data_IF_093832426632
#
_entry.id   IF_093832426632
#
_cell.length_a   1.000
_cell.length_b   1.000
_cell.length_c   1.000
_cell.angle_alpha   90.00
_cell.angle_beta   90.00
_cell.angle_gamma   90.00
#
_symmetry.space_group_name_H-M   'P 1'
#
loop_
_entity.id
_entity.type
_entity.pdbx_description
1 polymer ?
#
# COMPACT_ATOMS: atom_id res chain seq x y z
N UNK A 1 69.27 -71.62 -2.27
CA UNK A 1 68.85 -72.52 -3.13
C UNK A 1 67.19 -72.53 -2.10
N UNK A 2 66.10 -72.59 -2.54
CA UNK A 2 65.72 -72.05 -4.01
C UNK A 2 64.51 -70.80 -3.13
N UNK A 3 64.20 -69.57 -4.62
CA UNK A 3 63.80 -69.77 -5.82
C UNK A 3 62.08 -69.71 -5.78
N UNK A 4 62.25 -68.11 -6.60
CA UNK A 4 60.41 -68.38 -7.27
C UNK A 4 59.24 -67.85 -6.72
N UNK A 5 58.49 -67.15 -6.56
CA UNK A 5 58.22 -66.43 -7.98
C UNK A 5 56.48 -66.05 -8.36
N UNK A 6 55.90 -64.92 -8.95
CA UNK A 6 55.20 -64.87 -9.56
C UNK A 6 53.92 -65.12 -9.01
N UNK A 7 52.58 -64.02 -9.21
CA UNK A 7 52.75 -62.46 -10.97
C UNK A 7 51.30 -62.89 -11.09
N UNK A 8 50.33 -61.06 -10.96
CA UNK A 8 49.58 -60.71 -11.62
C UNK A 8 48.82 -60.17 -11.46
N UNK A 9 48.76 -59.03 -12.03
CA UNK A 9 47.64 -57.90 -12.79
C UNK A 9 45.77 -58.10 -11.86
N UNK A 10 45.12 -57.22 -11.60
CA UNK A 10 44.17 -56.19 -12.49
C UNK A 10 43.54 -54.54 -12.22
N UNK A 11 43.88 -54.10 -13.33
CA UNK A 11 43.18 -52.60 -13.47
C UNK A 11 41.81 -52.85 -13.96
N UNK A 12 40.87 -52.00 -13.07
CA UNK A 12 39.38 -51.45 -13.49
C UNK A 12 39.04 -50.45 -12.80
N UNK A 13 38.51 -49.68 -12.67
CA UNK A 13 38.02 -48.36 -13.61
C UNK A 13 37.54 -47.33 -13.68
N UNK A 14 37.29 -46.36 -13.68
CA UNK A 14 36.83 -44.71 -13.37
C UNK A 14 35.28 -44.62 -13.87
N UNK A 15 34.71 -44.35 -13.25
CA UNK A 15 33.42 -44.35 -13.87
C UNK A 15 32.69 -42.67 -13.84
N UNK A 16 33.15 -42.16 -14.64
CA UNK A 16 32.31 -40.59 -15.24
C UNK A 16 31.40 -40.39 -15.01
N UNK A 17 30.14 -39.73 -13.72
CA UNK A 17 28.94 -39.29 -14.07
C UNK A 17 28.53 -38.85 -15.04
N UNK A 18 27.55 -39.19 -15.47
CA UNK A 18 26.64 -39.25 -17.09
C UNK A 18 25.91 -37.75 -16.15
N UNK A 19 25.54 -36.96 -17.29
CA UNK A 19 25.00 -35.67 -17.68
C UNK A 19 23.49 -36.20 -18.18
N UNK A 20 22.26 -36.16 -17.59
CA UNK A 20 21.08 -36.28 -18.24
C UNK A 20 20.22 -35.00 -18.61
N UNK A 21 19.74 -35.17 -19.89
CA UNK A 21 19.35 -33.82 -20.93
C UNK A 21 18.09 -33.18 -20.22
N UNK A 22 18.17 -32.00 -19.79
CA UNK A 22 16.44 -31.53 -19.44
C UNK A 22 15.28 -31.75 -20.50
N UNK A 23 14.00 -31.41 -20.20
CA UNK A 23 13.08 -31.48 -21.10
C UNK A 23 12.82 -30.06 -21.97
N UNK A 24 12.78 -30.31 -22.86
CA UNK A 24 12.30 -28.97 -24.00
C UNK A 24 10.85 -28.41 -23.23
N UNK A 25 10.43 -27.14 -23.37
CA UNK A 25 9.42 -26.56 -23.26
C UNK A 25 8.09 -27.63 -23.88
N UNK A 26 6.62 -27.32 -23.18
CA UNK A 26 5.58 -27.83 -24.45
C UNK A 26 5.17 -26.69 -25.13
N UNK A 27 4.68 -27.06 -26.39
CA UNK A 27 4.09 -26.21 -27.33
C UNK A 27 2.40 -25.36 -26.84
N UNK A 28 2.20 -26.20 -25.97
CA UNK A 28 0.80 -25.63 -25.13
C UNK A 28 1.06 -24.44 -24.46
N UNK A 29 2.15 -23.90 -23.71
CA UNK A 29 2.36 -22.54 -23.36
C UNK A 29 2.55 -21.51 -24.49
N UNK A 30 3.41 -21.75 -25.55
CA UNK A 30 3.10 -20.69 -26.39
C UNK A 30 2.00 -20.44 -27.18
N UNK A 31 1.16 -21.76 -27.24
CA UNK A 31 -0.75 -21.37 -27.97
C UNK A 31 -1.08 -20.37 -26.84
N UNK A 32 -0.90 -20.74 -25.41
CA UNK A 32 -1.60 -19.66 -24.69
C UNK A 32 -1.04 -18.37 -24.32
N UNK A 33 0.02 -17.65 -24.42
CA UNK A 33 0.33 -16.71 -25.38
C UNK A 33 0.17 -16.08 -26.52
N UNK A 34 0.11 -16.37 -27.80
CA UNK A 34 -0.41 -15.89 -28.75
C UNK A 34 -2.26 -15.68 -28.90
N UNK A 35 -2.83 -16.31 -28.05
CA UNK A 35 -4.11 -16.03 -27.85
C UNK A 35 -4.32 -14.94 -26.38
N UNK A 36 -3.65 -14.51 -25.84
CA UNK A 36 -3.50 -13.11 -25.39
C UNK A 36 -3.18 -12.60 -25.82
N UNK A 37 -2.16 -12.42 -26.84
CA UNK A 37 -1.43 -11.52 -27.84
C UNK A 37 -2.57 -10.37 -28.71
N UNK A 38 -3.84 -11.70 -28.92
CA UNK A 38 -4.38 -11.39 -30.21
C UNK A 38 -5.65 -10.57 -29.48
N UNK A 39 -5.78 -10.83 -27.95
CA UNK A 39 -6.98 -10.20 -27.24
C UNK A 39 -6.82 -8.89 -27.23
N UNK A 40 -5.32 -8.49 -26.44
CA UNK A 40 -5.17 -6.80 -26.72
C UNK A 40 -4.90 -6.20 -27.99
N UNK A 41 -5.08 -6.59 -28.96
CA UNK A 41 -5.06 -5.69 -30.13
C UNK A 41 -6.43 -5.21 -31.12
N UNK A 42 -7.94 -5.72 -30.09
CA UNK A 42 -8.40 -5.29 -30.71
C UNK A 42 -9.23 -3.58 -30.61
N UNK A 43 -8.96 -2.54 -31.47
CA UNK A 43 -9.22 -0.99 -31.22
C UNK A 43 -10.94 -1.02 -31.36
N UNK A 44 -11.48 -0.25 -30.52
CA UNK A 44 -12.65 0.00 -30.74
C UNK A 44 -12.50 1.64 -31.34
N UNK A 45 -13.67 1.68 -32.68
CA UNK A 45 -13.62 2.99 -33.32
C UNK A 45 -14.27 4.46 -31.95
N UNK A 46 -14.17 5.21 -32.41
CA UNK A 46 -14.67 6.21 -31.31
C UNK A 46 -16.08 7.07 -32.23
N UNK A 47 -16.95 7.56 -31.31
CA UNK A 47 -18.37 7.54 -31.58
C UNK A 47 -18.58 8.19 -30.80
N UNK A 48 -19.08 9.47 -30.50
CA UNK A 48 -20.19 10.47 -30.25
C UNK A 48 -20.73 10.38 -28.04
N UNK A 49 -20.05 11.57 -27.85
CA UNK A 49 -20.71 11.70 -26.12
C UNK A 49 -21.57 12.80 -26.39
N UNK A 50 -22.56 13.33 -26.35
CA UNK A 50 -23.62 14.95 -26.10
C UNK A 50 -22.72 15.50 -24.90
N UNK A 51 -23.10 17.22 -25.25
CA UNK A 51 -22.47 18.29 -24.50
C UNK A 51 -23.75 18.27 -23.49
N UNK A 52 -23.22 18.86 -22.57
CA UNK A 52 -23.64 19.95 -21.40
C UNK A 52 -24.63 19.43 -20.45
N UNK A 53 -24.29 19.87 -19.22
CA UNK A 53 -25.10 20.57 -17.99
C UNK A 53 -24.28 21.35 -16.99
N UNK A 54 -23.63 22.23 -16.98
CA UNK A 54 -23.86 23.69 -16.08
C UNK A 54 -23.66 23.33 -15.14
N UNK A 55 -22.45 24.02 -14.67
CA UNK A 55 -21.44 24.61 -13.61
C UNK A 55 -22.31 25.59 -13.16
N UNK A 56 -22.73 25.30 -11.39
CA UNK A 56 -22.81 26.30 -10.51
C UNK A 56 -22.35 26.47 -9.41
N UNK A 57 -21.67 27.48 -9.17
CA UNK A 57 -20.47 28.29 -8.37
C UNK A 57 -20.95 28.60 -7.15
N UNK A 58 -20.47 28.04 -6.08
CA UNK A 58 -20.69 28.41 -4.76
C UNK A 58 -19.55 29.57 -3.84
N UNK A 59 -19.58 30.32 -3.02
CA UNK A 59 -19.03 31.06 -2.55
C UNK A 59 -18.26 30.75 -1.46
N UNK A 60 -17.00 31.29 -1.33
CA UNK A 60 -16.49 31.21 -0.05
C UNK A 60 -17.06 32.00 0.96
N UNK A 61 -16.81 31.61 2.24
CA UNK A 61 -17.34 32.60 3.58
C UNK A 61 -16.58 33.13 4.06
N UNK A 62 -16.53 33.97 4.80
CA UNK A 62 -15.05 34.40 5.51
C UNK A 62 -15.43 34.02 7.17
N UNK A 63 -13.94 34.38 7.87
CA UNK A 63 -13.87 34.29 9.20
C UNK A 63 -14.99 34.45 10.32
N UNK A 64 -16.22 35.20 10.50
CA UNK A 64 -16.60 35.83 11.16
C UNK A 64 -17.92 34.75 11.41
N UNK A 65 -18.06 33.49 11.59
CA UNK A 65 -19.08 32.39 12.10
C UNK A 65 -18.80 31.11 12.69
N UNK A 66 -17.54 31.57 13.13
CA UNK A 66 -17.05 30.23 14.08
C UNK A 66 -17.01 30.81 15.93
N UNK A 67 -18.08 32.10 16.19
CA UNK A 67 -18.03 32.31 17.47
C UNK A 67 -19.39 32.61 17.75
N UNK A 68 -20.29 31.42 17.49
CA UNK A 68 -21.73 31.34 18.44
C UNK A 68 -22.42 29.89 18.79
N UNK A 69 -21.12 28.83 19.08
CA UNK A 69 -21.39 27.56 19.34
C UNK A 69 -20.28 27.13 20.61
N UNK A 70 -20.37 28.03 21.24
CA UNK A 70 -19.48 27.85 22.86
C UNK A 70 -20.13 28.80 23.57
N UNK A 71 -21.33 28.24 24.11
CA UNK A 71 -22.23 28.56 25.67
C UNK A 71 -23.20 28.26 25.40
N UNK A 72 -23.41 26.86 26.00
CA UNK A 72 -24.38 26.21 27.01
C UNK A 72 -23.98 25.16 27.38
N UNK A 73 -23.87 24.81 28.78
CA UNK A 73 -24.12 24.14 30.15
C UNK A 73 -23.81 24.66 31.08
N UNK A 74 -24.14 25.54 31.89
CA UNK A 74 -24.06 25.08 33.72
C UNK A 74 -25.22 25.64 34.04
N UNK A 75 -26.23 24.51 34.83
CA UNK A 75 -26.67 24.98 35.77
C UNK A 75 -27.17 23.90 36.08
N UNK A 76 -26.75 23.83 37.25
CA UNK A 76 -27.51 22.64 38.64
C UNK A 76 -29.37 22.90 39.28
N UNK A 77 -29.25 22.50 40.19
CA UNK A 77 -30.11 22.17 41.72
C UNK A 77 -31.20 21.48 41.26
N UNK A 78 -31.02 19.72 41.70
CA UNK A 78 -31.46 19.98 43.03
C UNK A 78 -32.78 19.51 43.87
N UNK A 79 -32.96 17.86 44.01
CA UNK A 79 -33.80 17.59 45.14
C UNK A 79 -33.90 16.25 45.05
N UNK A 80 -34.40 15.82 46.66
CA UNK A 80 -33.98 14.45 46.95
C UNK A 80 -35.50 13.73 47.64
N UNK A 81 -35.24 12.14 47.23
CA UNK A 81 -35.98 11.29 48.23
C UNK A 81 -37.23 10.42 47.74
N UNK A 82 -37.31 9.30 47.91
CA UNK A 82 -38.07 7.91 48.59
C UNK A 82 -38.46 6.95 47.43
N UNK A 83 -38.36 5.89 47.77
CA UNK A 83 -38.28 4.61 46.48
C UNK A 83 -39.47 3.91 46.97
N UNK A 84 -39.84 2.99 45.79
CA UNK A 84 -40.02 2.10 46.02
C UNK A 84 -40.00 0.70 45.02
N UNK A 85 -40.05 -0.60 45.55
CA UNK A 85 -39.54 -1.87 44.66
C UNK A 85 -40.39 -2.59 44.00
N UNK A 86 -40.80 -2.64 42.86
CA UNK A 86 -41.29 -3.96 42.36
C UNK A 86 -40.61 -4.31 41.19
N UNK A 87 -40.21 -5.68 41.02
CA UNK A 87 -39.74 -6.86 39.93
C UNK A 87 -40.27 -6.90 38.70
N UNK A 88 -40.05 -7.61 37.37
CA UNK A 88 -39.97 -8.35 36.47
C UNK A 88 -41.57 -7.14 35.45
N UNK A 89 -41.47 -7.19 34.53
CA UNK A 89 -40.61 -8.70 33.59
C UNK A 89 -40.29 -7.78 32.21
N UNK A 90 -39.53 -8.69 31.35
CA UNK A 90 -39.37 -8.73 29.95
C UNK A 90 -40.16 -8.43 28.78
N UNK A 91 -39.46 -7.66 27.96
CA UNK A 91 -39.66 -8.09 26.50
C UNK A 91 -39.08 -6.89 25.36
N UNK A 92 -38.20 -7.14 24.91
CA UNK A 92 -38.26 -7.13 23.14
C UNK A 92 -38.14 -5.78 22.63
N UNK A 93 -37.19 -4.82 22.99
CA UNK A 93 -36.95 -4.29 21.56
C UNK A 93 -35.53 -3.34 21.54
N UNK A 94 -34.56 -4.38 20.91
CA UNK A 94 -33.66 -4.54 20.46
C UNK A 94 -33.27 -4.03 19.20
N UNK A 95 -34.26 -4.28 18.42
CA UNK A 95 -33.89 -3.77 17.03
C UNK A 95 -34.25 -2.25 16.81
N UNK A 96 -33.79 -1.69 15.67
CA UNK A 96 -33.14 -0.04 15.12
C UNK A 96 -32.43 0.77 16.06
N UNK A 97 -31.49 -0.30 16.74
CA UNK A 97 -30.32 0.23 16.37
C UNK A 97 -29.44 0.57 15.33
N UNK A 98 -29.91 1.58 14.96
CA UNK A 98 -29.30 2.36 13.29
C UNK A 98 -28.18 1.34 12.87
N UNK A 99 -28.50 0.49 11.98
CA UNK A 99 -27.47 -0.13 11.22
C UNK A 99 -26.18 1.15 10.96
N UNK A 100 -25.63 1.39 11.44
CA UNK A 100 -24.42 1.87 10.91
C UNK A 100 -23.69 0.82 10.84
N UNK A 101 -23.29 0.63 9.48
CA UNK A 101 -22.48 -0.43 9.27
C UNK A 101 -21.02 -0.17 9.86
N UNK A 102 -20.76 -0.81 10.89
CA UNK A 102 -19.41 -0.84 11.36
C UNK A 102 -18.82 -1.67 10.52
N UNK A 103 -17.37 -0.92 9.98
CA UNK A 103 -16.03 -1.55 9.60
C UNK A 103 -15.43 -2.36 11.08
N UNK A 104 -15.36 -3.66 10.74
CA UNK A 104 -14.87 -4.33 11.51
C UNK A 104 -13.53 -4.19 11.39
N UNK A 105 -12.25 -4.31 11.87
CA UNK A 105 -10.82 -4.37 11.85
C UNK A 105 -10.73 -5.55 10.67
N UNK A 106 -11.48 -6.85 10.87
CA UNK A 106 -10.89 -8.00 10.24
C UNK A 106 -11.67 -7.81 8.71
N UNK A 107 -12.27 -7.26 8.44
CA UNK A 107 -12.98 -6.50 7.17
C UNK A 107 -11.84 -5.79 6.40
N UNK A 108 -10.91 -5.39 6.79
CA UNK A 108 -9.45 -3.85 6.19
C UNK A 108 -8.41 -5.07 6.13
N UNK A 109 -8.23 -4.95 5.36
CA UNK A 109 -6.68 -4.78 4.60
C UNK A 109 -5.93 -3.98 4.41
N UNK A 110 -4.82 -3.62 5.11
CA UNK A 110 -4.05 -2.17 5.02
C UNK A 110 -2.69 -3.04 4.13
N UNK A 111 -2.42 -2.68 3.15
CA UNK A 111 -0.93 -3.17 2.62
C UNK A 111 0.05 -1.84 2.42
N UNK A 112 1.02 -2.05 3.19
CA UNK A 112 2.01 -0.78 2.96
C UNK A 112 3.15 -1.53 2.06
N UNK A 113 4.00 -0.23 1.03
CA UNK A 113 5.04 -0.82 0.63
C UNK A 113 6.42 -0.27 1.57
N UNK A 114 7.03 -0.60 1.49
CA UNK A 114 8.70 -0.45 2.30
C UNK A 114 9.74 0.59 2.24
N UNK A 115 10.10 0.02 1.13
CA UNK A 115 11.50 1.29 0.49
C UNK A 115 10.74 2.75 -0.42
N UNK A 116 11.07 3.75 -0.10
CA UNK A 116 10.70 5.36 -0.29
C UNK A 116 9.24 5.48 0.37
N UNK A 117 8.95 4.85 0.34
CA UNK A 117 7.22 4.63 1.33
C UNK A 117 7.08 4.94 2.82
N UNK A 118 7.84 4.14 3.71
CA UNK A 118 8.29 4.19 5.25
C UNK A 118 9.48 4.01 5.49
N UNK A 119 10.51 3.47 4.51
CA UNK A 119 12.24 3.80 5.09
C UNK A 119 12.33 5.15 3.42
N UNK A 120 13.10 5.70 3.91
CA UNK A 120 13.45 6.93 3.35
C UNK A 120 14.73 6.32 2.09
N UNK A 121 14.61 5.39 1.85
CA UNK A 121 15.19 4.68 1.05
C UNK A 121 16.01 5.83 0.27
N UNK A 122 15.63 6.21 -0.96
CA UNK A 122 16.34 7.59 -2.05
C UNK A 122 17.15 8.55 -0.77
N UNK A 123 16.44 9.07 0.07
CA UNK A 123 16.89 10.12 0.65
C UNK A 123 18.07 9.21 1.43
N UNK A 124 18.30 8.73 2.11
CA UNK A 124 19.59 7.87 2.44
C UNK A 124 20.69 7.22 1.34
N UNK A 125 20.10 7.22 0.43
CA UNK A 125 20.99 6.32 -0.89
C UNK A 125 21.75 7.28 -0.93
N UNK A 126 20.63 8.30 -1.62
CA UNK A 126 21.10 9.63 -2.69
C UNK A 126 21.71 10.84 -1.96
N UNK A 127 21.11 11.41 -1.32
CA UNK A 127 21.41 12.22 -0.57
C UNK A 127 22.49 12.06 0.53
N UNK A 128 22.10 11.30 1.64
CA UNK A 128 23.36 10.59 2.82
C UNK A 128 24.18 10.08 2.72
N UNK A 129 24.45 9.27 0.53
CA UNK A 129 25.50 8.50 0.58
C UNK A 129 25.57 7.16 1.62
N UNK A 130 24.04 6.98 1.77
CA UNK A 130 24.64 5.54 2.90
C UNK A 130 24.25 4.06 2.27
N UNK A 131 25.00 3.37 2.83
CA UNK A 131 24.24 1.72 2.40
C UNK A 131 24.12 1.16 3.40
N UNK A 132 23.34 -0.26 3.03
CA UNK A 132 23.00 -1.43 4.33
C UNK A 132 24.18 -1.55 5.01
N UNK A 133 25.37 -2.17 3.58
CA UNK A 133 26.25 -2.54 4.12
C UNK A 133 28.04 -1.13 4.48
N UNK A 134 27.66 -0.18 4.52
CA UNK A 134 27.92 0.63 4.91
C UNK A 134 28.12 1.15 6.65
N UNK A 135 28.79 2.15 6.76
CA UNK A 135 28.87 2.98 7.88
C UNK A 135 27.33 3.07 8.42
N UNK A 136 27.63 3.14 9.27
CA UNK A 136 26.33 3.32 10.20
C UNK A 136 25.68 5.04 10.15
N UNK A 137 24.67 6.06 10.38
CA UNK A 137 24.71 7.34 10.25
C UNK A 137 25.24 7.81 11.61
N UNK A 138 25.74 9.30 11.32
CA UNK A 138 26.33 10.28 12.38
C UNK A 138 24.93 10.33 13.37
N UNK A 139 25.70 10.93 14.41
CA UNK A 139 24.67 11.66 15.59
C UNK A 139 23.84 12.52 14.92
N UNK A 140 24.01 13.43 14.06
CA UNK A 140 22.65 14.12 13.49
C UNK A 140 21.87 13.48 12.65
N UNK A 141 22.16 12.93 11.50
CA UNK A 141 21.64 12.10 10.76
C UNK A 141 20.64 10.91 11.62
N UNK A 142 21.10 10.71 12.87
CA UNK A 142 20.49 9.75 13.82
C UNK A 142 19.35 10.44 14.17
N UNK A 143 19.39 11.79 14.71
CA UNK A 143 18.47 12.43 15.73
C UNK A 143 17.67 12.76 14.67
N UNK A 144 17.98 13.01 13.39
CA UNK A 144 16.85 13.15 12.32
C UNK A 144 15.81 12.11 11.63
N UNK A 145 16.32 10.91 11.71
CA UNK A 145 16.19 9.93 11.04
C UNK A 145 15.25 9.23 12.56
N UNK A 146 15.28 9.15 14.15
CA UNK A 146 14.75 8.99 14.79
C UNK A 146 13.17 9.79 14.95
N UNK A 147 13.62 11.27 14.60
CA UNK A 147 12.20 12.16 14.79
C UNK A 147 11.46 11.50 13.30
N UNK A 148 11.72 11.16 12.44
CA UNK A 148 11.16 10.92 11.36
C UNK A 148 10.32 9.27 11.38
N UNK A 149 11.45 8.06 12.35
CA UNK A 149 10.74 6.81 13.00
C UNK A 149 9.65 7.05 13.59
N UNK A 150 9.61 8.18 15.07
CA UNK A 150 8.59 8.06 15.76
C UNK A 150 7.33 8.48 14.85
N UNK A 151 7.16 9.24 13.55
CA UNK A 151 6.42 9.79 12.68
C UNK A 151 5.79 8.65 11.87
N UNK A 152 6.15 7.90 11.18
CA UNK A 152 6.03 6.70 10.66
C UNK A 152 5.64 5.60 11.32
N UNK A 153 6.12 5.65 12.61
CA UNK A 153 5.36 4.54 13.29
C UNK A 153 3.97 4.49 13.91
N UNK A 154 3.77 5.93 14.15
CA UNK A 154 2.55 6.75 14.79
C UNK A 154 1.69 6.47 13.35
N UNK A 155 2.08 6.14 11.98
CA UNK A 155 0.83 5.91 11.35
C UNK A 155 0.85 4.50 11.15
N UNK A 156 1.73 3.32 11.65
CA UNK A 156 1.80 2.07 11.61
C UNK A 156 0.77 1.47 12.52
N UNK A 157 0.81 2.48 13.45
CA UNK A 157 0.27 1.71 14.93
C UNK A 157 -1.34 2.07 14.56
N UNK A 158 -1.86 3.84 13.99
CA UNK A 158 -2.58 4.14 13.93
C UNK A 158 -3.40 3.37 12.32
N UNK A 159 -2.58 2.73 11.20
CA UNK A 159 -3.31 2.08 10.76
C UNK A 159 -3.76 0.51 11.52
N UNK A 160 -3.01 -0.01 12.19
CA UNK A 160 -3.25 -1.60 13.18
C UNK A 160 -4.68 -1.10 13.77
N UNK A 161 -4.83 -0.07 14.39
CA UNK A 161 -6.52 0.09 15.00
C UNK A 161 -7.43 0.34 14.07
N UNK A 162 -7.17 0.27 12.58
CA UNK A 162 -8.69 0.73 11.49
C UNK A 162 -8.10 -0.79 10.60
N UNK A 163 -7.34 -1.88 10.26
CA UNK A 163 -7.69 -2.70 9.87
C UNK A 163 -6.52 -3.64 10.25
N UNK A 164 -6.29 -4.72 9.96
CA UNK A 164 -5.23 -6.12 9.43
C UNK A 164 -4.00 -4.96 8.59
N UNK A 165 -2.82 -5.02 9.10
CA UNK A 165 -1.78 -4.29 8.33
C UNK A 165 -0.41 -5.67 7.85
N UNK A 166 -0.55 -5.22 6.57
CA UNK A 166 1.20 -6.11 6.18
C UNK A 166 1.81 -4.95 5.31
N UNK A 167 2.53 -5.32 5.31
CA UNK A 167 4.04 -5.36 4.76
C UNK A 167 4.59 -5.96 3.15
N UNK A 168 4.54 -5.48 2.31
CA UNK A 168 5.16 -5.79 1.23
C UNK A 168 6.32 -5.48 0.37
N UNK A 169 7.28 -5.50 -0.06
CA UNK A 169 8.22 -5.14 -0.68
C UNK A 169 8.79 -6.04 -1.98
N UNK A 170 9.37 -5.66 -2.65
CA UNK A 170 10.10 -5.84 -3.71
C UNK A 170 11.27 -6.16 -3.52
N UNK A 171 11.94 -6.13 -2.37
CA UNK A 171 13.64 -6.24 -1.71
C UNK A 171 13.40 -7.03 -1.41
N UNK A 172 14.51 -8.33 -1.12
CA UNK A 172 14.96 -9.30 -1.00
C UNK A 172 14.61 -9.59 0.30
N UNK A 173 14.31 -10.83 0.79
CA UNK A 173 13.80 -11.53 2.09
C UNK A 173 14.92 -10.94 2.72
N UNK A 174 14.74 -10.26 3.92
CA UNK A 174 15.99 -9.98 5.50
C UNK A 174 15.73 -8.66 5.24
N UNK A 175 15.67 -7.86 3.87
CA UNK A 175 15.73 -6.51 4.02
C UNK A 175 15.00 -5.25 4.58
N UNK A 176 13.85 -5.88 5.14
CA UNK A 176 12.62 -5.16 6.26
C UNK A 176 13.64 -4.85 7.47
N UNK A 177 13.62 -6.05 7.85
CA UNK A 177 14.31 -5.99 9.49
C UNK A 177 15.80 -5.51 9.48
N UNK A 178 16.97 -5.43 8.28
CA UNK A 178 18.20 -5.44 8.67
C UNK A 178 17.76 -3.94 8.10
N UNK A 179 17.63 -3.45 7.48
CA UNK A 179 17.59 -1.68 7.03
C UNK A 179 16.38 -1.18 8.76
N UNK A 180 15.36 -1.33 8.79
CA UNK A 180 14.32 -1.30 10.32
C UNK A 180 15.78 -0.85 11.05
N UNK A 181 16.49 -2.21 11.36
CA UNK A 181 17.20 -2.17 12.59
C UNK A 181 18.96 -0.82 12.52
N UNK A 182 18.38 -0.49 11.30
CA UNK A 182 20.18 0.21 10.68
C UNK A 182 19.69 1.20 10.61
N UNK A 183 18.43 1.99 10.33
CA UNK A 183 17.92 3.16 9.94
C UNK A 183 16.88 3.71 10.78
N UNK A 184 16.12 3.35 11.37
CA UNK A 184 14.79 3.24 12.05
C UNK A 184 14.32 2.18 13.38
N UNK A 185 16.13 2.26 14.22
CA UNK A 185 15.88 1.17 15.37
C UNK A 185 14.25 1.04 16.10
N UNK A 186 14.17 2.27 16.60
CA UNK A 186 12.44 2.75 17.02
C UNK A 186 11.58 2.01 16.90
N UNK A 187 11.44 1.66 15.57
CA UNK A 187 9.87 1.14 14.60
C UNK A 187 10.28 -0.24 14.84
N UNK A 188 11.49 -0.66 14.91
CA UNK A 188 11.80 -2.61 15.23
C UNK A 188 10.82 -3.40 16.04
N UNK A 189 10.45 -2.83 17.32
CA UNK A 189 9.51 -3.55 17.77
C UNK A 189 7.90 -3.65 17.60
N UNK A 190 7.53 -2.46 16.63
CA UNK A 190 6.10 -2.59 15.50
C UNK A 190 6.49 -3.40 14.52
N UNK A 191 7.41 -3.01 14.35
CA UNK A 191 7.37 -4.23 12.67
C UNK A 191 7.17 -5.46 12.63
N UNK A 192 8.14 -5.59 13.74
CA UNK A 192 8.04 -6.98 13.82
C UNK A 192 6.52 -8.17 14.54
N UNK A 193 5.79 -7.26 15.04
CA UNK A 193 4.49 -7.02 14.90
C UNK A 193 3.36 -7.58 13.62
N UNK A 194 4.08 -6.80 12.82
CA UNK A 194 3.46 -6.90 11.45
C UNK A 194 4.07 -7.93 10.43
N UNK A 195 3.03 -8.77 9.72
CA UNK A 195 3.44 -9.82 8.86
C UNK A 195 3.66 -8.77 8.07
N UNK A 196 5.22 -9.74 7.54
CA UNK A 196 6.18 -8.93 6.17
C UNK A 196 6.49 -9.51 5.26
N UNK A 197 7.02 -9.32 3.78
CA UNK A 197 7.03 -10.21 2.97
C UNK A 197 7.61 -9.61 1.73
N UNK A 198 8.41 -10.63 1.45
CA UNK A 198 9.05 -9.71 0.15
C UNK A 198 8.72 -10.79 -0.80
N UNK A 199 7.71 -10.04 -1.81
CA UNK A 199 7.26 -10.22 -3.32
C UNK A 199 8.67 -10.70 -4.57
N UNK A 200 9.67 -10.01 -4.34
CA UNK A 200 10.78 -10.39 -4.92
C UNK A 200 10.98 -12.21 -4.91
N UNK A 201 11.36 -12.29 -3.64
CA UNK A 201 12.24 -13.64 -3.12
C UNK A 201 11.42 -14.58 -3.36
N UNK A 202 9.51 -14.13 -3.02
CA UNK A 202 8.84 -15.38 -3.12
C UNK A 202 8.50 -15.71 -4.32
N UNK A 203 8.70 -14.68 -5.14
CA UNK A 203 7.70 -15.10 -6.70
C UNK A 203 9.16 -14.98 -7.80
N UNK A 204 10.12 -14.15 -7.94
CA UNK A 204 10.99 -14.50 -9.12
C UNK A 204 11.86 -15.73 -8.93
N UNK A 205 11.61 -16.75 -8.13
CA UNK A 205 12.43 -17.89 -8.29
C UNK A 205 10.82 -18.97 -9.17
N UNK A 206 9.83 -18.81 -9.00
CA UNK A 206 8.33 -19.10 -9.18
C UNK A 206 8.18 -18.46 -11.08
N UNK A 207 9.20 -18.13 -11.48
CA UNK A 207 8.86 -17.62 -12.79
C UNK A 207 8.18 -16.54 -13.01
N UNK A 208 7.57 -15.40 -12.20
CA UNK A 208 7.42 -14.13 -12.45
C UNK A 208 8.42 -13.15 -12.87
N UNK A 209 8.30 -12.51 -14.09
CA UNK A 209 9.76 -12.18 -14.86
C UNK A 209 9.55 -10.75 -14.14
N UNK A 210 8.41 -9.62 -13.67
CA UNK A 210 9.09 -8.22 -13.39
C UNK A 210 8.35 -8.10 -12.04
N UNK A 211 9.12 -6.93 -11.51
CA UNK A 211 8.84 -6.37 -10.04
C UNK A 211 6.95 -5.99 -9.81
N UNK A 212 6.82 -5.72 -10.88
CA UNK A 212 4.76 -5.64 -10.86
C UNK A 212 4.60 -7.08 -10.93
N UNK A 213 4.70 -8.47 -11.61
CA UNK A 213 4.02 -9.78 -11.24
C UNK A 213 4.17 -10.09 -9.92
N UNK A 214 5.52 -9.73 -9.38
CA UNK A 214 5.81 -10.19 -8.26
C UNK A 214 5.28 -9.31 -7.16
N UNK A 215 4.72 -8.62 -7.20
CA UNK A 215 3.69 -7.68 -6.07
C UNK A 215 2.16 -7.96 -6.28
N UNK A 216 2.12 -8.02 -7.76
CA UNK A 216 0.87 -8.86 -8.04
C UNK A 216 0.07 -10.20 -7.39
N UNK A 217 0.81 -11.21 -7.24
CA UNK A 217 0.91 -12.12 -6.96
C UNK A 217 1.08 -12.16 -5.28
N UNK A 218 2.22 -11.29 -4.79
CA UNK A 218 1.98 -11.10 -3.09
C UNK A 218 0.66 -10.68 -2.57
N UNK A 219 0.29 -10.12 -3.55
CA UNK A 219 -1.38 -9.02 -3.16
C UNK A 219 -2.37 -10.08 -3.33
N UNK A 220 -2.47 -10.93 -4.12
CA UNK A 220 -3.42 -11.87 -4.34
C UNK A 220 -3.49 -13.17 -3.12
N UNK A 221 -2.00 -13.49 -2.91
CA UNK A 221 -2.14 -14.32 -1.91
C UNK A 221 -2.34 -13.86 -0.56
N UNK A 222 -1.69 -12.12 0.06
CA UNK A 222 -2.49 -11.70 1.13
C UNK A 222 -4.06 -11.68 0.92
N UNK A 223 -4.92 -11.16 0.08
CA UNK A 223 -6.09 -11.09 0.05
C UNK A 223 -6.81 -11.96 0.31
N UNK A 224 -6.50 -13.22 -0.70
CA UNK A 224 -6.97 -14.14 -0.45
C UNK A 224 -6.88 -15.01 1.30
N UNK A 225 -5.46 -15.27 1.71
CA UNK A 225 -5.17 -15.54 2.85
C UNK A 225 -5.91 -14.55 4.06
N UNK A 226 -6.29 -13.53 3.91
CA UNK A 226 -6.83 -13.35 4.92
C UNK A 226 -8.37 -12.85 5.13
N UNK A 227 -8.75 -13.10 3.52
CA UNK A 227 -10.30 -13.12 4.25
C UNK A 227 -11.19 -14.75 4.13
N UNK A 228 -9.56 -15.42 4.20
CA UNK A 228 -10.18 -17.41 3.80
C UNK A 228 -10.94 -17.68 5.22
N UNK A 229 -10.87 -16.90 6.51
CA UNK A 229 -11.57 -17.56 7.41
C UNK A 229 -12.31 -16.13 8.14
N UNK A 230 -12.30 -15.15 7.04
CA UNK A 230 -13.21 -13.84 7.89
C UNK A 230 -14.63 -14.23 7.19
N UNK A 231 -15.80 -14.12 8.31
CA UNK A 231 -16.95 -14.66 7.55
C UNK A 231 -17.89 -13.95 6.30
N UNK A 232 -18.31 -14.07 5.30
CA UNK A 232 -19.01 -12.81 4.57
C UNK A 232 -20.42 -12.83 5.18
N UNK A 233 -20.35 -11.45 5.80
CA UNK A 233 -21.69 -11.04 6.74
C UNK A 233 -22.51 -10.22 6.05
N UNK A 234 -23.90 -10.65 5.45
CA UNK A 234 -24.59 -9.09 4.78
C UNK A 234 -24.35 -7.91 5.66
N UNK A 235 -23.97 -7.03 4.91
CA UNK A 235 -24.56 -5.33 5.58
C UNK A 235 -22.74 -4.75 5.93
N UNK A 236 -21.83 -6.12 6.23
CA UNK A 236 -20.09 -5.73 6.30
C UNK A 236 -19.68 -5.57 4.80
N UNK A 237 -19.02 -4.52 5.02
CA UNK A 237 -17.70 -4.62 3.69
C UNK A 237 -16.58 -4.67 4.17
N UNK A 238 -15.92 -5.56 3.11
CA UNK A 238 -14.47 -5.74 3.21
C UNK A 238 -13.92 -4.81 2.05
N UNK A 239 -12.50 -4.17 2.40
CA UNK A 239 -11.54 -3.40 1.48
C UNK A 239 -10.47 -3.66 1.88
N UNK A 240 -9.38 -3.86 0.59
CA UNK A 240 -8.01 -3.92 0.80
C UNK A 240 -7.48 -1.88 0.59
N UNK A 241 -6.56 -1.68 1.39
CA UNK A 241 -5.82 -0.39 1.28
C UNK A 241 -4.73 -0.71 1.03
N UNK A 242 -3.91 -0.01 -0.20
CA UNK A 242 -2.67 -0.21 -0.82
C UNK A 242 -1.95 1.12 -0.62
N UNK A 243 -0.87 1.38 0.31
CA UNK A 243 -0.03 2.38 0.41
C UNK A 243 1.72 2.19 -0.11
N UNK A 244 1.57 2.87 -1.30
CA UNK A 244 3.57 2.77 -1.75
C UNK A 244 3.83 4.03 -2.78
N UNK A 245 4.33 4.45 -3.52
CA UNK A 245 5.09 5.38 -3.82
C UNK A 245 5.19 5.11 -5.21
N UNK A 246 5.38 3.56 -5.57
CA UNK A 246 5.27 2.97 -7.33
C UNK A 246 4.11 2.76 -7.86
N UNK A 247 3.65 2.83 -9.28
CA UNK A 247 3.18 1.92 -10.02
C UNK A 247 2.58 0.61 -9.58
N UNK A 248 3.66 0.05 -8.99
CA UNK A 248 3.38 -1.57 -8.90
C UNK A 248 2.72 -1.98 -8.03
N UNK A 249 2.65 -0.84 -6.47
CA UNK A 249 1.63 -1.05 -5.41
C UNK A 249 0.11 -1.24 -5.87
N UNK A 250 -0.14 0.30 -6.53
CA UNK A 250 -1.54 0.47 -7.25
C UNK A 250 -1.76 -0.65 -7.95
N UNK A 251 -1.31 -0.76 -9.17
CA UNK A 251 -1.99 -1.47 -10.22
C UNK A 251 -1.99 -3.13 -9.28
N UNK A 252 -1.17 -3.35 -8.43
CA UNK A 252 -1.08 -4.98 -7.92
C UNK A 252 -2.36 -4.91 -6.80
N UNK A 253 -2.77 -3.82 -6.01
CA UNK A 253 -4.23 -4.01 -5.60
C UNK A 253 -5.28 -4.07 -6.35
N UNK A 254 -5.57 -3.31 -7.60
CA UNK A 254 -6.33 -3.40 -8.52
C UNK A 254 -7.07 -4.31 -8.70
N UNK A 255 -5.20 -4.59 -9.18
CA UNK A 255 -5.51 -6.32 -10.28
C UNK A 255 -6.40 -7.79 -9.41
N UNK A 256 -5.33 -7.65 -8.06
CA UNK A 256 -5.78 -8.66 -7.02
C UNK A 256 -7.50 -8.28 -6.67
N UNK A 257 -7.74 -7.38 -6.66
CA UNK A 257 -9.13 -7.32 -6.28
C UNK A 257 -10.28 -7.29 -7.10
N UNK A 258 -9.91 -7.10 -8.05
CA UNK A 258 -10.91 -7.68 -9.02
C UNK A 258 -10.80 -8.85 -9.39
N UNK A 259 -9.66 -9.99 -10.05
CA UNK A 259 -9.59 -11.02 -9.61
C UNK A 259 -10.47 -11.88 -8.33
N UNK A 260 -9.94 -11.47 -7.27
CA UNK A 260 -10.93 -12.23 -6.00
C UNK A 260 -12.16 -11.63 -6.05
N UNK A 261 -13.09 -10.41 -6.70
CA UNK A 261 -13.85 -10.21 -6.66
C UNK A 261 -14.71 -11.06 -8.34
N UNK A 262 -14.32 -11.71 -9.35
CA UNK A 262 -13.88 -12.03 -10.30
C UNK A 262 -14.35 -13.60 -10.06
N UNK A 263 -13.48 -14.22 -8.87
CA UNK A 263 -13.93 -15.88 -8.42
C UNK A 263 -15.04 -15.40 -7.41
N UNK A 264 -15.51 -14.36 -6.54
CA UNK A 264 -16.68 -14.80 -5.79
C UNK A 264 -17.63 -14.48 -6.73
N UNK A 265 -17.78 -13.91 -8.06
CA UNK A 265 -19.31 -13.69 -8.66
C UNK A 265 -19.70 -14.72 -8.99
N UNK A 266 -18.69 -16.06 -9.02
CA UNK A 266 -18.88 -17.13 -9.61
C UNK A 266 -19.39 -18.38 -8.70
N UNK A 267 -19.44 -18.15 -7.21
CA UNK A 267 -19.60 -18.61 -5.86
C UNK A 267 -21.06 -17.64 -5.62
N UNK A 268 -22.16 -17.96 -5.94
CA UNK A 268 -23.38 -17.34 -5.33
C UNK A 268 -23.90 -17.20 -4.10
N UNK A 269 -22.30 -17.43 -3.45
CA UNK A 269 -22.17 -16.89 -1.69
C UNK A 269 -22.14 -15.92 -1.48
N UNK A 270 -21.79 -14.96 -1.91
CA UNK A 270 -21.02 -13.60 -1.38
C UNK A 270 -21.52 -12.17 -2.38
N UNK A 271 -22.89 -11.58 -1.99
CA UNK A 271 -23.23 -10.94 -2.18
C UNK A 271 -22.94 -9.33 -2.35
N UNK A 272 -21.76 -8.65 -1.81
CA UNK A 272 -20.80 -7.77 -1.77
C UNK A 272 -19.48 -7.86 -1.87
N UNK A 273 -18.82 -7.00 -3.33
CA UNK A 273 -17.62 -7.01 -3.88
C UNK A 273 -16.40 -6.46 -2.83
N UNK A 274 -15.60 -7.36 -2.88
CA UNK A 274 -13.98 -6.45 -2.05
C UNK A 274 -13.98 -4.82 -2.80
N UNK A 275 -13.93 -3.93 -1.95
CA UNK A 275 -13.41 -2.95 -2.30
C UNK A 275 -12.24 -2.15 -2.34
N UNK A 276 -11.68 -1.90 -3.39
CA UNK A 276 -10.14 -1.43 -3.79
C UNK A 276 -10.17 -0.33 -3.08
N UNK A 277 -8.70 0.37 -2.80
CA UNK A 277 -8.64 1.58 -2.11
C UNK A 277 -7.22 1.33 -2.27
N UNK A 278 -6.19 2.66 -3.16
CA UNK A 278 -5.24 2.64 -3.44
C UNK A 278 -4.99 4.01 -3.39
N UNK A 279 -3.84 4.08 -2.55
CA UNK A 279 -2.99 5.62 -2.31
C UNK A 279 -1.65 5.89 -3.01
N UNK A 280 -1.54 6.32 -3.51
CA UNK A 280 -0.13 6.09 -4.62
C UNK A 280 0.79 7.64 -3.79
N UNK A 281 1.80 6.71 -3.26
CA UNK A 281 2.95 8.07 -2.82
C UNK A 281 3.37 8.72 -4.21
N UNK A 282 4.47 10.25 -3.73
CA UNK A 282 4.96 10.88 -4.69
C UNK A 282 6.19 9.85 -5.07
N UNK A 283 6.46 9.32 -6.51
CA UNK A 283 7.86 8.31 -6.89
C UNK A 283 9.29 9.20 -6.14
N UNK A 284 10.58 8.77 -5.74
CA UNK A 284 11.12 9.22 -5.33
C UNK A 284 11.14 10.51 -4.43
N UNK A 285 10.56 10.26 -3.28
CA UNK A 285 10.20 11.42 -2.03
C UNK A 285 11.98 11.64 -1.60
N UNK A 286 12.42 13.11 -1.14
CA UNK A 286 12.69 13.06 -0.07
C UNK A 286 12.24 13.25 1.10
N UNK A 287 13.29 13.48 2.50
CA UNK A 287 12.90 13.29 3.51
C UNK A 287 11.43 14.11 4.05
N UNK A 288 11.48 15.11 3.46
CA UNK A 288 10.35 16.10 3.72
C UNK A 288 9.10 15.88 2.92
N UNK A 289 9.14 15.36 1.70
CA UNK A 289 7.60 14.99 1.28
C UNK A 289 7.24 13.71 1.70
N UNK A 290 8.29 12.63 2.28
CA UNK A 290 7.80 11.33 3.13
C UNK A 290 6.84 11.79 4.47
N UNK A 291 7.73 12.86 5.21
CA UNK A 291 7.10 13.92 6.03
C UNK A 291 5.02 13.90 6.01
N UNK A 292 4.96 14.63 5.26
CA UNK A 292 3.95 15.09 4.43
C UNK A 292 3.21 14.05 3.80
N UNK A 293 3.89 12.66 3.56
CA UNK A 293 2.92 11.92 3.42
C UNK A 293 2.21 10.92 4.80
N UNK A 294 3.26 10.76 5.60
CA UNK A 294 2.67 10.03 6.58
C UNK A 294 2.03 11.05 7.77
N UNK A 295 1.75 12.38 7.39
CA UNK A 295 0.81 13.19 7.80
C UNK A 295 -0.84 12.79 7.29
N UNK A 296 -0.37 13.02 5.96
CA UNK A 296 -1.48 13.34 5.56
C UNK A 296 -2.41 11.91 5.50
N UNK A 297 -2.05 10.58 5.44
CA UNK A 297 -1.93 9.07 5.93
C UNK A 297 -2.70 9.44 7.58
N UNK A 298 -2.00 10.10 8.28
CA UNK A 298 -2.38 9.91 9.95
C UNK A 298 -3.82 10.57 9.69
N UNK A 299 -4.08 12.02 9.37
CA UNK A 299 -5.01 12.78 9.07
C UNK A 299 -6.13 12.05 8.28
N UNK A 300 -6.10 11.12 6.87
CA UNK A 300 -6.73 10.91 6.36
C UNK A 300 -7.56 8.95 6.52
N UNK A 301 -6.70 8.15 7.08
CA UNK A 301 -6.78 7.27 6.91
C UNK A 301 -8.16 7.03 7.38
N UNK A 302 -8.61 7.22 8.59
CA UNK A 302 -10.17 6.96 9.31
C UNK A 302 -11.30 6.94 8.13
N UNK A 303 -11.55 8.19 6.86
CA UNK A 303 -11.64 8.24 6.17
C UNK A 303 -11.91 7.99 5.07
N UNK A 304 -10.61 6.85 4.85
CA UNK A 304 -10.01 6.45 3.94
C UNK A 304 -10.84 4.81 3.92
N UNK A 305 -10.95 4.25 5.17
CA UNK A 305 -11.48 3.04 5.86
C UNK A 305 -12.83 2.91 5.75
N UNK A 306 -13.53 4.12 5.96
CA UNK A 306 -14.91 4.34 6.22
C UNK A 306 -15.58 4.60 4.54
N UNK A 307 -14.85 4.87 3.75
CA UNK A 307 -15.37 5.24 2.26
C UNK A 307 -16.03 4.09 1.71
N UNK A 308 -17.31 3.71 1.28
CA UNK A 308 -17.61 3.09 0.66
C UNK A 308 -17.69 2.30 -0.48
N UNK A 309 -17.17 3.00 -1.22
CA UNK A 309 -16.76 2.75 -2.89
C UNK A 309 -15.23 2.13 -3.25
N UNK A 310 -14.72 1.95 -4.14
CA UNK A 310 -12.87 1.81 -4.52
C UNK A 310 -12.74 3.03 -4.41
N UNK A 311 -11.62 3.33 -4.16
CA UNK A 311 -10.72 4.50 -4.33
C UNK A 311 -9.05 4.33 -4.93
N UNK A 312 -8.65 5.62 -5.85
CA UNK A 312 -7.64 5.45 -6.69
C UNK A 312 -6.96 7.20 -6.46
N UNK A 313 -6.28 7.37 -5.34
CA UNK A 313 -5.60 8.22 -5.72
C UNK A 313 -4.57 8.60 -5.76
N UNK A 314 -3.62 9.54 -6.17
CA UNK A 314 -2.69 9.51 -6.33
C UNK A 314 -2.01 11.16 -5.97
N UNK A 315 -1.01 11.15 -5.37
CA UNK A 315 -0.22 12.31 -4.39
C UNK A 315 0.77 13.05 -5.38
N UNK A 316 0.11 13.74 -5.91
CA UNK A 316 0.90 14.87 -6.72
C UNK A 316 2.09 15.71 -6.48
N UNK A 317 3.32 16.34 -6.71
CA UNK A 317 4.18 17.16 -6.34
C UNK A 317 3.00 18.31 -6.67
N UNK A 318 2.94 19.45 -5.48
CA UNK A 318 2.64 21.24 -5.71
C UNK A 318 3.44 21.31 -6.68
N UNK A 319 3.19 21.79 -8.19
CA UNK A 319 3.81 22.69 -8.54
C UNK A 319 3.92 24.03 -7.80
N UNK A 320 4.64 24.61 -7.26
CA UNK A 320 4.70 26.08 -7.08
C UNK A 320 4.54 27.05 -8.10
N UNK A 321 3.48 27.37 -8.83
CA UNK A 321 3.54 28.53 -9.66
C UNK A 321 4.71 29.56 -9.34
N UNK A 322 5.72 29.73 -9.87
CA UNK A 322 6.61 30.86 -9.69
C UNK A 322 5.76 32.05 -10.05
N UNK A 323 6.13 32.84 -9.06
CA UNK A 323 4.85 34.40 -8.83
C UNK A 323 5.92 34.59 -9.86
N UNK A 324 5.52 35.08 -11.33
CA UNK A 324 6.02 35.81 -12.12
C UNK A 324 6.26 36.96 -11.65
N UNK A 325 8.06 37.61 -11.97
CA UNK A 325 7.88 38.60 -11.25
C UNK A 325 7.08 39.90 -12.28
N UNK A 326 6.18 40.13 -11.62
CA UNK A 326 5.60 41.80 -12.14
C UNK A 326 6.54 43.22 -10.96
N UNK A 327 7.45 43.25 -11.96
CA UNK A 327 8.61 44.44 -12.04
C UNK A 327 9.16 44.65 -13.01
N UNK A 328 7.88 45.57 -13.78
CA UNK A 328 8.27 47.06 -14.93
C UNK A 328 9.66 46.83 -15.17
N UNK A 329 9.40 47.23 -16.57
CA UNK A 329 10.16 47.52 -17.59
C UNK A 329 9.29 48.64 -18.89
N UNK A 330 8.65 49.27 -18.60
CA UNK A 330 8.23 50.55 -19.52
C UNK A 330 9.23 51.72 -19.27
N UNK A 331 9.89 51.79 -20.24
CA UNK A 331 10.62 52.64 -20.93
C UNK A 331 10.96 52.96 -21.88
N UNK A 332 10.53 53.59 -22.77
CA UNK A 332 10.38 53.95 -23.79
C UNK A 332 11.74 54.50 -24.66
N UNK A 333 12.05 53.75 -25.44
CA UNK A 333 13.12 54.51 -26.52
C UNK A 333 13.06 54.13 -28.09
N UNK A 334 12.98 55.46 -28.80
CA UNK A 334 12.94 55.71 -30.24
C UNK A 334 13.94 54.71 -31.31
N UNK A 335 13.19 54.79 -32.27
CA UNK A 335 14.24 53.72 -33.32
C UNK A 335 14.98 55.04 -33.61
N UNK A 336 16.31 54.91 -34.51
CA UNK A 336 15.95 54.98 -35.95
C UNK A 336 16.82 53.61 -36.83
N UNK A 337 16.09 53.61 -37.97
CA UNK A 337 16.35 52.42 -39.38
C UNK A 337 18.13 53.05 -39.66
N UNK A 338 18.78 52.29 -39.45
CA UNK A 338 19.90 52.33 -41.08
C UNK A 338 20.27 50.81 -41.66
N UNK A 339 19.91 50.75 -42.72
CA UNK A 339 20.72 50.08 -44.01
C UNK A 339 20.25 48.33 -43.93
#
# INVERSE_FOLDING_TARGET
>A
MPSVGNVTDAVSRDRACSSAPVPAPSSAVEQRKRSLDQRLTRTVPEGDFPLDVGAKSGRCLTEEEKEKRSRRNVSAVDSTFTGSTTSCDSDEDSSIVSAFAGTCKEDTLIIFDWDDTILPTRFLTVECGLRVDGPDPDNELRKILDAYAQLANATLLAAMELGTVMIVTNAETGWLPLTCAKFLPSMLPTVNMIYHTSARSTFEPRGFASAFEWKEQAFRHAIASHFADVPSLPGRRRCVISLGDSAHERMAAIYACREFNEQSMIDSSSPAGLLCKSLKFMERPDLEHLRKEQYLIQDCLTQVVRYDQDLDLCIQPQQCLAKDDIHGNQSSRMQPQHY
#
